data_IF_799946956768
#
_entry.id   IF_799946956768
#
_cell.length_a   1.000
_cell.length_b   1.000
_cell.length_c   1.000
_cell.angle_alpha   90.00
_cell.angle_beta   90.00
_cell.angle_gamma   90.00
#
_symmetry.space_group_name_H-M   'P 1'
#
loop_
_entity.id
_entity.type
_entity.pdbx_description
1 polymer ?
#
# COMPACT_ATOMS: atom_id res chain seq x y z
N UNK A 1 -17.11 -64.62 -13.76
CA UNK A 1 -16.79 -63.98 -12.66
C UNK A 1 -17.84 -63.55 -11.54
N UNK A 2 -18.95 -63.95 -11.03
CA UNK A 2 -20.11 -63.56 -10.52
C UNK A 2 -20.00 -62.56 -10.12
N UNK A 3 -20.85 -62.09 -10.16
CA UNK A 3 -21.81 -60.29 -9.93
C UNK A 3 -22.58 -60.87 -9.04
N UNK A 4 -22.12 -60.36 -7.66
CA UNK A 4 -22.77 -60.55 -6.37
C UNK A 4 -23.21 -58.47 -6.29
N UNK A 5 -24.59 -58.62 -6.21
CA UNK A 5 -25.23 -57.56 -6.37
C UNK A 5 -25.12 -56.68 -4.18
N UNK A 6 -23.71 -55.60 -4.30
CA UNK A 6 -23.88 -55.60 -3.28
C UNK A 6 -25.00 -54.63 -2.81
N UNK A 7 -25.75 -55.08 -1.57
CA UNK A 7 -27.12 -54.16 -1.42
C UNK A 7 -26.33 -53.36 -0.04
N UNK A 8 -25.86 -52.31 -0.87
CA UNK A 8 -25.14 -51.00 -0.40
C UNK A 8 -26.72 -50.68 0.78
N UNK A 9 -26.22 -49.99 1.67
CA UNK A 9 -27.44 -49.41 2.49
C UNK A 9 -26.94 -48.06 3.13
N UNK A 10 -27.56 -46.75 3.15
CA UNK A 10 -26.78 -45.84 3.99
C UNK A 10 -27.12 -45.32 5.21
N UNK A 11 -26.96 -45.13 6.24
CA UNK A 11 -27.37 -44.87 7.71
C UNK A 11 -26.76 -43.33 8.48
N UNK A 12 -27.30 -42.90 9.23
CA UNK A 12 -26.74 -42.30 9.92
C UNK A 12 -25.70 -42.64 10.75
N UNK A 13 -25.03 -41.64 11.48
CA UNK A 13 -23.98 -41.68 12.76
C UNK A 13 -24.31 -42.35 14.33
N UNK A 14 -25.80 -42.16 14.04
CA UNK A 14 -26.90 -42.20 15.38
C UNK A 14 -27.21 -44.10 15.52
N UNK A 15 -26.63 -44.51 13.78
CA UNK A 15 -26.97 -45.90 14.05
C UNK A 15 -26.55 -46.83 13.83
N UNK A 16 -24.68 -46.27 14.09
CA UNK A 16 -23.43 -46.92 13.95
C UNK A 16 -23.42 -47.89 15.14
N UNK A 17 -23.26 -49.52 15.29
CA UNK A 17 -23.07 -50.57 15.89
C UNK A 17 -22.08 -51.09 15.86
N UNK A 18 -21.31 -51.78 16.85
CA UNK A 18 -20.35 -52.64 16.55
C UNK A 18 -20.95 -53.42 16.11
N UNK A 19 -19.74 -54.34 15.06
CA UNK A 19 -20.30 -55.40 14.34
C UNK A 19 -20.42 -55.28 12.97
N UNK A 20 -20.65 -53.62 12.53
CA UNK A 20 -21.25 -53.54 11.39
C UNK A 20 -20.23 -52.72 10.54
N UNK A 21 -20.24 -53.30 9.14
CA UNK A 21 -18.88 -53.06 8.29
C UNK A 21 -19.18 -51.65 7.53
N UNK A 22 -18.56 -50.77 7.69
CA UNK A 22 -18.86 -49.20 7.36
C UNK A 22 -17.71 -48.95 5.94
N UNK A 23 -18.27 -48.81 5.03
CA UNK A 23 -17.45 -47.77 3.86
C UNK A 23 -17.46 -46.35 3.95
N UNK A 24 -16.41 -45.94 4.44
CA UNK A 24 -16.20 -44.03 4.09
C UNK A 24 -15.88 -43.94 3.16
N UNK A 25 -16.55 -43.20 2.16
CA UNK A 25 -16.42 -42.78 0.97
C UNK A 25 -15.66 -41.32 1.24
N UNK A 26 -14.55 -41.71 2.27
CA UNK A 26 -13.54 -40.21 2.13
C UNK A 26 -12.29 -41.04 1.86
N UNK A 27 -11.77 -39.87 0.78
CA UNK A 27 -9.75 -40.05 0.80
C UNK A 27 -9.03 -40.42 2.14
N UNK A 28 -7.85 -41.70 1.87
CA UNK A 28 -7.75 -42.13 3.19
C UNK A 28 -7.16 -41.50 4.18
N UNK A 29 -7.01 -39.73 3.58
CA UNK A 29 -5.70 -38.51 4.33
C UNK A 29 -6.93 -37.93 4.79
N UNK A 30 -8.06 -38.41 5.21
CA UNK A 30 -9.50 -37.34 5.92
C UNK A 30 -9.67 -38.46 7.15
N UNK A 31 -9.26 -39.50 7.25
CA UNK A 31 -9.68 -40.19 8.27
C UNK A 31 -8.57 -40.75 8.77
N UNK A 32 -8.21 -41.07 10.78
CA UNK A 32 -7.20 -41.99 10.83
C UNK A 32 -7.30 -43.49 11.06
N UNK A 33 -8.13 -43.99 9.89
CA UNK A 33 -8.34 -45.58 9.84
C UNK A 33 -7.43 -45.63 9.05
N UNK A 34 -6.84 -47.06 9.04
CA UNK A 34 -6.32 -47.88 8.00
C UNK A 34 -6.59 -48.42 6.58
N UNK A 35 -8.00 -48.50 6.86
CA UNK A 35 -8.72 -48.71 5.67
C UNK A 35 -9.88 -48.19 5.29
N UNK A 36 -10.10 -47.46 4.43
CA UNK A 36 -11.40 -46.80 4.22
C UNK A 36 -12.80 -47.58 4.35
N UNK A 37 -12.47 -49.02 4.55
CA UNK A 37 -13.96 -50.12 4.69
C UNK A 37 -13.19 -51.09 5.45
N UNK A 38 -14.10 -51.34 6.71
CA UNK A 38 -13.29 -51.89 8.06
C UNK A 38 -14.66 -52.30 8.60
N UNK A 39 -14.73 -53.24 9.76
CA UNK A 39 -16.13 -53.71 10.79
C UNK A 39 -15.15 -53.19 11.84
N UNK A 40 -16.19 -52.13 12.39
CA UNK A 40 -16.59 -51.76 13.08
C UNK A 40 -16.07 -52.96 14.56
N UNK A 41 -15.20 -52.82 15.47
CA UNK A 41 -14.78 -53.60 16.48
C UNK A 41 -15.26 -53.61 17.83
N UNK A 42 -15.20 -51.56 18.27
CA UNK A 42 -15.25 -51.14 19.42
C UNK A 42 -16.04 -49.84 19.40
N UNK A 43 -16.30 -49.29 20.91
CA UNK A 43 -17.05 -47.87 20.78
C UNK A 43 -16.31 -47.06 20.49
N UNK A 44 -15.18 -46.86 20.11
CA UNK A 44 -13.79 -46.16 20.11
C UNK A 44 -13.85 -45.35 18.90
N UNK A 45 -14.09 -46.73 17.61
CA UNK A 45 -14.39 -46.32 16.16
C UNK A 45 -15.82 -45.76 16.06
N UNK A 46 -16.57 -46.61 16.56
CA UNK A 46 -17.95 -45.11 16.31
C UNK A 46 -18.42 -43.91 16.85
N UNK A 47 -17.15 -43.53 17.77
CA UNK A 47 -16.95 -42.28 18.24
C UNK A 47 -16.20 -41.49 17.33
N UNK A 48 -14.71 -42.02 16.84
CA UNK A 48 -13.99 -41.61 16.18
C UNK A 48 -15.19 -41.32 14.42
N UNK A 49 -15.65 -42.10 13.73
CA UNK A 49 -16.59 -42.00 13.07
C UNK A 49 -17.27 -40.85 12.84
N UNK A 50 -18.17 -40.62 14.20
CA UNK A 50 -18.97 -39.39 14.95
C UNK A 50 -17.83 -38.46 14.51
N UNK A 51 -16.91 -38.01 14.82
CA UNK A 51 -16.05 -37.37 14.78
C UNK A 51 -15.96 -36.91 13.03
N UNK A 52 -15.78 -37.08 12.02
CA UNK A 52 -15.71 -37.51 11.15
C UNK A 52 -17.05 -35.71 10.46
N UNK A 53 -18.09 -36.17 10.80
CA UNK A 53 -19.15 -35.26 10.69
C UNK A 53 -19.88 -35.91 9.20
N UNK A 54 -19.77 -36.72 9.00
CA UNK A 54 -20.28 -37.41 8.21
C UNK A 54 -22.25 -37.67 8.54
N UNK A 55 -23.16 -37.20 7.62
CA UNK A 55 -24.45 -37.08 7.36
C UNK A 55 -24.74 -38.66 7.03
N UNK A 56 -23.94 -39.55 6.17
CA UNK A 56 -24.90 -40.53 5.66
C UNK A 56 -23.08 -41.57 5.69
N UNK A 57 -23.55 -42.72 6.00
CA UNK A 57 -22.19 -43.74 6.35
C UNK A 57 -22.52 -45.13 5.46
N UNK A 58 -22.37 -45.48 4.67
CA UNK A 58 -22.38 -46.44 3.33
C UNK A 58 -21.90 -47.52 4.77
N UNK A 59 -22.69 -48.58 4.78
CA UNK A 59 -22.54 -50.38 5.04
C UNK A 59 -22.95 -51.22 3.95
N UNK A 60 -22.05 -52.38 4.17
CA UNK A 60 -22.66 -53.04 3.41
C UNK A 60 -22.76 -54.69 4.72
N UNK A 61 -24.27 -54.63 4.09
CA UNK A 61 -25.56 -55.38 5.55
C UNK A 61 -24.75 -56.68 5.18
N UNK A 62 -24.49 -57.52 3.58
CA UNK A 62 -24.17 -58.84 3.80
C UNK A 62 -22.54 -59.21 4.37
N UNK A 63 -21.69 -58.23 5.23
CA UNK A 63 -20.63 -58.78 5.61
C UNK A 63 -21.20 -57.91 7.22
N UNK A 64 -21.70 -57.29 7.38
CA UNK A 64 -22.44 -56.97 8.98
C UNK A 64 -22.75 -58.15 9.80
N UNK A 65 -22.61 -58.00 11.17
CA UNK A 65 -23.14 -59.05 11.82
C UNK A 65 -24.27 -58.76 12.86
N UNK A 66 -24.47 -57.39 12.35
CA UNK A 66 -26.12 -57.21 13.32
C UNK A 66 -26.11 -56.20 12.34
N UNK A 67 -27.94 -55.86 12.45
CA UNK A 67 -28.69 -54.65 11.74
C UNK A 67 -28.08 -53.17 12.31
N UNK A 68 -28.38 -52.44 11.82
CA UNK A 68 -27.84 -51.28 12.37
C UNK A 68 -28.69 -50.63 13.23
N UNK A 69 -28.61 -49.71 14.26
CA UNK A 69 -29.73 -49.41 15.61
C UNK A 69 -30.76 -48.81 14.72
N UNK A 70 -31.94 -49.42 15.44
CA UNK A 70 -33.04 -48.36 15.25
C UNK A 70 -32.97 -46.48 14.78
N UNK A 71 -33.17 -46.18 14.09
CA UNK A 71 -33.33 -44.83 13.66
C UNK A 71 -34.17 -43.95 14.90
N UNK A 72 -33.30 -43.13 15.77
CA UNK A 72 -33.66 -42.05 16.28
C UNK A 72 -34.67 -41.14 15.58
N UNK A 73 -36.31 -41.54 15.36
CA UNK A 73 -37.24 -40.38 14.48
C UNK A 73 -36.88 -39.59 15.97
N UNK A 74 -36.06 -38.33 15.82
CA UNK A 74 -36.63 -37.30 16.33
C UNK A 74 -37.88 -36.64 16.66
N UNK A 75 -38.80 -36.50 17.55
CA UNK A 75 -39.55 -35.61 17.45
C UNK A 75 -40.30 -34.71 16.25
N UNK A 76 -40.64 -34.39 15.27
CA UNK A 76 -40.75 -33.30 14.06
C UNK A 76 -40.00 -32.29 14.86
N UNK A 77 -38.54 -31.78 14.37
CA UNK A 77 -38.46 -30.68 14.73
C UNK A 77 -39.56 -29.37 14.64
N UNK A 78 -40.11 -28.46 16.03
CA UNK A 78 -41.05 -27.54 15.73
C UNK A 78 -40.21 -26.74 14.98
N UNK A 79 -40.50 -26.51 13.98
CA UNK A 79 -40.20 -25.42 13.18
C UNK A 79 -39.70 -24.37 14.20
N UNK A 80 -38.08 -24.28 13.83
CA UNK A 80 -37.56 -22.85 14.51
C UNK A 80 -38.18 -22.13 13.99
N UNK A 81 -38.77 -20.79 15.18
CA UNK A 81 -39.50 -19.35 14.37
C UNK A 81 -38.37 -18.94 13.24
N UNK A 82 -39.46 -19.13 12.18
CA UNK A 82 -38.61 -18.44 10.86
C UNK A 82 -38.26 -16.97 11.54
N UNK A 83 -36.77 -16.49 11.99
CA UNK A 83 -37.27 -15.00 11.87
C UNK A 83 -37.57 -14.02 10.95
N UNK A 84 -38.25 -12.94 11.80
CA UNK A 84 -39.63 -11.64 10.94
C UNK A 84 -38.61 -11.52 10.19
N UNK A 85 -39.23 -11.22 9.09
CA UNK A 85 -39.13 -11.13 7.41
C UNK A 85 -38.53 -8.91 8.03
N UNK A 86 -37.34 -8.98 7.32
CA UNK A 86 -37.20 -7.51 7.78
C UNK A 86 -38.35 -6.42 7.14
N UNK A 87 -38.51 -5.56 7.99
CA UNK A 87 -39.46 -4.78 7.01
C UNK A 87 -39.09 -3.89 6.44
N UNK A 88 -39.30 -2.92 5.57
CA UNK A 88 -38.91 -1.72 4.67
C UNK A 88 -38.29 -0.80 5.17
N UNK A 89 -38.32 -0.90 6.66
CA UNK A 89 -37.33 0.56 6.81
C UNK A 89 -36.04 0.18 7.80
N UNK A 90 -36.16 -1.42 7.95
CA UNK A 90 -35.29 -2.29 8.69
C UNK A 90 -34.06 -2.75 7.24
N UNK A 91 -34.67 -2.80 6.20
CA UNK A 91 -33.98 -2.87 4.79
C UNK A 91 -33.41 -1.91 4.61
N UNK A 92 -33.83 -0.60 4.44
CA UNK A 92 -33.37 0.62 4.53
C UNK A 92 -32.26 0.82 5.23
N UNK A 93 -32.54 1.18 6.64
CA UNK A 93 -31.40 0.94 7.39
C UNK A 93 -30.29 0.31 7.26
N UNK A 94 -30.59 -0.94 6.70
CA UNK A 94 -28.87 -2.10 6.79
C UNK A 94 -28.34 -1.40 5.32
N UNK A 95 -28.86 -1.13 4.37
CA UNK A 95 -28.61 -0.12 2.89
C UNK A 95 -27.91 0.65 3.03
N UNK A 96 -28.37 1.64 4.07
CA UNK A 96 -27.56 3.03 4.67
C UNK A 96 -26.48 2.80 5.18
N UNK A 97 -26.21 1.59 6.09
CA UNK A 97 -25.20 1.56 6.87
C UNK A 97 -24.31 0.78 6.00
N UNK A 98 -24.67 -0.26 5.45
CA UNK A 98 -24.03 -0.90 4.18
C UNK A 98 -23.09 0.22 3.55
N UNK A 99 -23.85 1.34 2.83
CA UNK A 99 -23.26 2.17 2.16
C UNK A 99 -22.19 3.02 2.85
N UNK A 100 -22.87 3.50 4.35
CA UNK A 100 -21.54 3.99 4.99
C UNK A 100 -20.17 3.19 5.42
N UNK A 101 -20.20 1.79 5.44
CA UNK A 101 -19.08 1.05 5.77
C UNK A 101 -18.53 0.38 4.44
N UNK A 102 -19.10 1.22 3.13
CA UNK A 102 -18.48 0.46 1.52
C UNK A 102 -17.86 2.53 1.29
N UNK A 103 -18.24 3.17 1.64
CA UNK A 103 -17.79 4.57 1.62
C UNK A 103 -16.44 4.39 2.43
N UNK A 104 -16.24 4.35 3.72
CA UNK A 104 -15.25 4.56 5.43
C UNK A 104 -14.34 3.52 4.36
N UNK A 105 -14.39 2.09 3.84
CA UNK A 105 -13.60 1.24 2.99
C UNK A 105 -13.16 1.97 2.06
N UNK A 106 -13.90 2.59 1.10
CA UNK A 106 -13.39 3.26 -0.20
C UNK A 106 -11.97 3.91 0.59
N UNK A 107 -12.69 5.28 0.96
CA UNK A 107 -11.96 6.20 1.56
C UNK A 107 -10.50 5.67 1.98
N UNK A 108 -10.52 4.62 3.12
CA UNK A 108 -9.30 3.72 3.62
C UNK A 108 -8.40 3.27 2.62
N UNK A 109 -8.86 2.70 1.12
CA UNK A 109 -8.16 1.90 0.18
C UNK A 109 -7.44 3.06 -0.61
N UNK A 110 -8.49 4.21 -0.76
CA UNK A 110 -7.55 5.86 -1.35
C UNK A 110 -6.84 5.88 -0.55
N UNK A 111 -6.87 6.19 1.06
CA UNK A 111 -5.57 6.94 1.38
C UNK A 111 -4.40 5.48 1.89
N UNK A 112 -4.82 4.47 1.67
CA UNK A 112 -3.70 3.54 2.03
C UNK A 112 -3.00 3.01 0.01
N UNK A 113 -3.62 3.67 -0.64
CA UNK A 113 -2.89 3.39 -2.32
C UNK A 113 -2.25 4.54 -2.34
N UNK A 114 -2.24 5.78 -1.26
CA UNK A 114 -2.00 7.22 -1.83
C UNK A 114 -0.46 7.09 -1.00
N UNK A 115 -0.56 6.55 0.12
CA UNK A 115 0.75 6.31 1.02
C UNK A 115 1.66 5.43 0.47
N UNK A 116 0.86 4.04 -0.12
CA UNK A 116 2.25 3.09 -0.92
C UNK A 116 2.48 3.61 -2.42
N UNK A 117 1.87 4.39 -2.79
CA UNK A 117 2.59 5.48 -3.89
C UNK A 117 3.62 6.52 -3.63
N UNK A 118 3.40 6.99 -2.17
CA UNK A 118 4.32 7.88 -1.88
C UNK A 118 5.78 7.33 -1.44
N UNK A 119 5.68 6.28 -0.56
CA UNK A 119 6.67 5.93 -0.25
C UNK A 119 7.35 4.45 -1.38
N UNK A 120 6.62 4.53 -2.33
CA UNK A 120 7.70 3.91 -3.50
C UNK A 120 7.99 5.20 -4.25
N UNK A 121 7.80 6.58 -4.35
CA UNK A 121 8.07 7.59 -5.09
C UNK A 121 9.79 8.22 -4.08
N UNK A 122 9.37 8.04 -2.77
CA UNK A 122 11.02 7.86 -1.81
C UNK A 122 11.59 6.86 -2.22
N UNK A 123 11.42 6.07 -2.52
CA UNK A 123 12.12 4.49 -2.57
C UNK A 123 12.70 5.32 -4.19
N UNK A 124 11.99 5.23 -5.32
CA UNK A 124 12.55 6.02 -6.57
C UNK A 124 13.58 7.47 -6.22
N UNK A 125 13.57 8.03 -5.31
CA UNK A 125 14.15 9.38 -5.43
C UNK A 125 15.36 9.12 -4.14
N UNK A 126 15.63 7.75 -3.67
CA UNK A 126 17.08 7.51 -3.51
C UNK A 126 17.67 6.41 -4.08
N UNK A 127 17.13 5.71 -5.01
CA UNK A 127 17.61 5.66 -6.35
C UNK A 127 18.35 6.83 -7.07
N UNK A 128 17.87 7.54 -7.74
CA UNK A 128 18.40 8.45 -8.28
C UNK A 128 19.25 9.20 -7.51
N UNK A 129 19.34 9.46 -6.08
CA UNK A 129 20.81 10.36 -5.43
C UNK A 129 21.63 9.17 -5.18
N UNK A 130 21.23 7.91 -4.89
CA UNK A 130 22.61 6.34 -5.37
C UNK A 130 23.19 6.80 -7.23
N UNK A 131 22.77 7.42 -7.96
CA UNK A 131 23.47 7.07 -9.21
C UNK A 131 24.29 8.85 -9.68
N UNK A 132 24.07 9.62 -8.41
CA UNK A 132 23.72 11.17 -9.07
C UNK A 132 25.21 11.46 -9.46
N UNK A 133 26.49 10.71 -9.38
CA UNK A 133 27.77 10.90 -9.35
C UNK A 133 28.20 10.14 -10.70
N UNK A 134 27.52 9.06 -10.10
CA UNK A 134 28.04 7.76 -11.40
C UNK A 134 27.93 7.68 -12.85
N UNK A 135 26.17 7.89 -12.67
CA UNK A 135 25.36 7.84 -13.92
C UNK A 135 24.05 9.05 -13.60
N UNK A 136 24.89 10.31 -14.18
CA UNK A 136 24.09 12.02 -14.31
C UNK A 136 22.97 11.59 -14.87
N UNK A 137 22.68 10.89 -16.12
CA UNK A 137 22.10 10.79 -17.29
C UNK A 137 20.64 9.94 -17.21
N UNK A 138 20.96 9.07 -16.27
CA UNK A 138 20.06 8.03 -15.10
C UNK A 138 19.14 8.56 -14.20
N UNK A 139 19.75 9.01 -13.54
CA UNK A 139 19.48 10.16 -12.42
C UNK A 139 18.33 10.46 -13.08
N UNK A 140 18.80 12.26 -14.31
CA UNK A 140 17.93 13.10 -14.70
C UNK A 140 16.80 11.86 -15.17
N UNK A 141 17.20 10.87 -16.13
CA UNK A 141 15.28 9.87 -16.75
C UNK A 141 14.81 9.87 -15.59
N UNK A 142 15.63 9.02 -14.41
CA UNK A 142 14.52 8.87 -13.35
C UNK A 142 13.64 9.68 -12.70
N UNK A 143 14.21 10.81 -12.36
CA UNK A 143 13.17 12.11 -12.04
C UNK A 143 12.48 12.43 -13.25
N UNK A 144 12.88 12.48 -14.47
CA UNK A 144 11.93 12.59 -15.48
C UNK A 144 11.06 11.46 -15.36
N UNK A 145 10.90 10.53 -15.13
CA UNK A 145 9.81 9.33 -15.27
C UNK A 145 9.38 9.80 -13.68
N UNK A 146 9.70 10.21 -12.73
CA UNK A 146 8.41 10.25 -10.70
C UNK A 146 7.95 11.96 -11.52
N UNK A 147 9.06 12.88 -11.83
CA UNK A 147 7.84 13.84 -12.20
C UNK A 147 6.70 13.59 -13.03
N UNK A 148 6.63 13.22 -14.29
CA UNK A 148 5.26 12.19 -15.12
C UNK A 148 4.91 11.91 -14.80
N UNK A 149 5.32 10.70 -13.54
CA UNK A 149 3.96 9.90 -13.24
C UNK A 149 3.00 11.21 -11.73
N UNK A 150 3.71 11.73 -11.10
CA UNK A 150 3.65 12.88 -10.33
C UNK A 150 2.84 14.04 -11.66
N UNK A 151 2.65 14.60 -12.58
CA UNK A 151 1.86 15.10 -13.32
C UNK A 151 0.43 14.66 -13.21
N UNK A 152 0.84 13.48 -14.06
CA UNK A 152 0.10 12.46 -14.60
C UNK A 152 -1.07 12.42 -13.36
N UNK A 153 -0.83 11.86 -12.48
CA UNK A 153 -1.94 12.52 -10.98
C UNK A 153 -2.26 13.32 -10.89
N UNK A 154 -1.44 14.43 -10.69
CA UNK A 154 -2.02 16.01 -10.50
C UNK A 154 -3.03 16.55 -11.55
N UNK A 155 -3.19 15.98 -12.84
CA UNK A 155 -3.75 16.48 -13.70
C UNK A 155 -5.09 15.32 -13.85
N UNK A 156 -4.88 14.27 -13.36
CA UNK A 156 -6.11 13.08 -13.42
C UNK A 156 -6.73 13.50 -12.07
N UNK A 157 -6.85 14.42 -11.22
CA UNK A 157 -7.79 14.67 -10.21
C UNK A 157 -7.84 13.54 -8.78
N UNK A 158 -6.68 13.09 -9.40
CA UNK A 158 -6.24 12.02 -8.36
C UNK A 158 -6.02 12.64 -6.69
N UNK A 159 -6.12 12.34 -5.48
CA UNK A 159 -5.71 12.52 -4.06
C UNK A 159 -3.93 12.13 -4.22
N UNK A 160 -3.18 13.41 -3.78
CA UNK A 160 -1.98 13.05 -3.68
C UNK A 160 -1.53 13.21 -2.31
N UNK A 161 -0.94 12.22 -1.76
CA UNK A 161 -0.36 12.48 -0.20
C UNK A 161 0.99 13.36 -0.22
N UNK A 162 0.95 13.78 0.26
CA UNK A 162 1.99 14.95 1.08
C UNK A 162 2.07 14.23 2.45
N UNK A 163 3.91 14.04 2.66
CA UNK A 163 4.23 13.47 3.84
C UNK A 163 4.38 14.51 4.60
N UNK A 164 3.57 14.76 6.27
CA UNK A 164 3.44 14.96 7.47
C UNK A 164 4.93 14.72 8.21
N UNK A 165 6.29 15.70 7.89
CA UNK A 165 7.31 14.84 8.62
C UNK A 165 7.35 15.56 9.74
N UNK A 166 6.32 13.96 11.06
CA UNK A 166 6.58 13.86 12.25
C UNK A 166 7.21 12.90 12.87
N UNK A 167 8.37 12.42 12.02
CA UNK A 167 9.46 11.42 12.38
C UNK A 167 10.64 11.69 12.02
N UNK A 168 11.88 12.34 12.70
CA UNK A 168 13.52 12.63 12.77
C UNK A 168 14.30 11.67 12.38
N UNK A 169 13.80 10.70 11.16
CA UNK A 169 14.96 9.95 10.65
C UNK A 169 15.90 10.75 9.91
N UNK A 170 16.97 10.93 10.63
CA UNK A 170 17.64 11.96 9.98
C UNK A 170 18.50 11.23 8.66
N UNK A 171 18.71 11.91 7.47
CA UNK A 171 18.89 11.77 6.53
C UNK A 171 18.02 10.88 5.21
N UNK A 172 16.77 10.69 6.01
CA UNK A 172 15.85 10.45 4.82
C UNK A 172 14.92 11.44 4.29
N UNK A 173 15.25 12.53 5.51
CA UNK A 173 14.47 13.91 5.26
C UNK A 173 14.71 14.62 4.50
N UNK A 174 16.04 14.30 3.30
CA UNK A 174 16.18 15.22 2.33
C UNK A 174 15.48 14.72 1.08
N UNK A 175 15.72 13.29 1.01
CA UNK A 175 14.49 12.76 0.19
C UNK A 175 13.10 13.33 0.15
N UNK A 176 12.81 13.18 1.35
CA UNK A 176 11.28 13.63 1.85
C UNK A 176 10.72 14.92 1.37
N UNK A 177 12.01 16.46 1.45
CA UNK A 177 11.66 17.26 1.60
C UNK A 177 11.85 17.35 0.03
N UNK A 178 12.61 17.36 -0.89
CA UNK A 178 12.77 17.22 -1.86
C UNK A 178 11.20 16.93 -2.76
N UNK A 179 10.62 15.42 -2.74
CA UNK A 179 9.70 14.76 -3.49
C UNK A 179 8.22 16.10 -2.74
N UNK A 180 8.28 16.42 -1.54
CA UNK A 180 6.99 17.42 -0.79
C UNK A 180 7.00 18.71 -1.48
N UNK A 181 8.35 19.33 -1.41
CA UNK A 181 8.90 20.34 -2.39
C UNK A 181 7.93 20.11 -3.36
N UNK A 182 8.17 19.02 -4.47
CA UNK A 182 8.04 18.62 -6.01
C UNK A 182 6.41 18.62 -6.08
N UNK A 183 5.96 17.93 -5.41
CA UNK A 183 4.11 17.62 -5.07
C UNK A 183 3.47 18.91 -4.75
N UNK A 184 3.70 20.22 -3.74
CA UNK A 184 3.53 21.41 -3.48
C UNK A 184 3.61 22.07 -4.76
N UNK A 185 4.99 22.27 -5.08
CA UNK A 185 5.28 23.22 -6.15
C UNK A 185 4.33 22.78 -7.24
N UNK A 186 4.13 21.60 -8.09
CA UNK A 186 3.64 21.31 -9.20
C UNK A 186 1.80 21.25 -9.10
N UNK A 187 1.34 21.53 -7.86
CA UNK A 187 0.23 21.81 -7.36
C UNK A 187 -0.44 23.03 -7.48
N UNK A 188 0.69 23.95 -6.83
CA UNK A 188 0.69 24.91 -6.85
C UNK A 188 0.82 25.62 -8.42
N UNK A 189 1.45 25.39 -8.91
CA UNK A 189 2.01 25.75 -10.77
C UNK A 189 0.53 25.27 -11.38
N UNK A 190 0.08 24.32 -11.57
CA UNK A 190 -1.33 23.66 -12.13
C UNK A 190 -2.65 25.13 -11.69
N UNK A 191 -2.27 25.46 -10.03
CA UNK A 191 -3.77 26.02 -9.98
C UNK A 191 -3.44 27.81 -10.37
N UNK A 192 -1.90 28.15 -10.55
CA UNK A 192 -1.72 29.27 -11.14
C UNK A 192 -1.88 28.81 -12.97
N UNK A 193 -2.44 28.00 -13.11
CA UNK A 193 -2.22 27.88 -14.99
C UNK A 193 -1.27 27.76 -15.25
N UNK A 194 -0.13 27.04 -15.42
CA UNK A 194 1.05 26.75 -15.69
C UNK A 194 0.99 25.71 -17.20
N UNK A 195 1.44 25.67 -18.23
CA UNK A 195 1.54 25.24 -18.99
C UNK A 195 2.51 23.55 -18.51
N UNK A 196 1.39 22.39 -18.64
CA UNK A 196 2.47 20.94 -18.45
C UNK A 196 3.88 20.31 -18.50
N UNK A 197 4.40 21.34 -19.46
CA UNK A 197 5.74 21.53 -19.68
C UNK A 197 6.78 22.15 -18.40
N UNK A 198 5.79 23.62 -18.48
CA UNK A 198 6.50 24.33 -17.34
C UNK A 198 6.57 23.85 -15.73
N UNK A 199 5.02 22.80 -15.33
CA UNK A 199 5.03 21.96 -14.22
C UNK A 199 6.21 20.80 -14.42
N UNK A 200 6.42 20.24 -15.89
CA UNK A 200 7.55 19.07 -15.69
C UNK A 200 8.93 20.01 -15.08
N UNK A 201 9.41 20.73 -16.43
CA UNK A 201 10.53 21.40 -15.46
C UNK A 201 10.58 22.08 -14.32
N UNK A 202 9.40 22.32 -13.59
CA UNK A 202 9.66 23.03 -12.07
C UNK A 202 10.05 21.88 -11.29
N UNK A 203 9.00 20.61 -11.39
CA UNK A 203 9.42 19.15 -10.66
C UNK A 203 10.76 18.83 -10.56
N UNK A 204 11.28 18.61 -11.89
CA UNK A 204 12.30 17.89 -11.95
C UNK A 204 13.60 19.50 -11.50
N UNK A 205 13.36 20.66 -11.54
CA UNK A 205 14.30 21.45 -10.95
C UNK A 205 13.84 21.23 -9.11
N UNK A 206 12.59 21.01 -8.73
CA UNK A 206 12.00 20.42 -7.48
C UNK A 206 13.36 19.33 -6.67
N UNK A 207 13.15 18.49 -7.67
CA UNK A 207 13.74 16.65 -7.24
C UNK A 207 15.46 17.05 -6.62
N UNK A 208 15.76 18.42 -7.59
CA UNK A 208 17.40 18.54 -7.53
C UNK A 208 17.92 19.90 -6.91
N UNK A 209 16.97 20.64 -6.64
CA UNK A 209 17.12 22.20 -5.84
C UNK A 209 18.05 22.22 -4.76
N UNK A 210 17.70 21.06 -4.06
CA UNK A 210 19.18 21.07 -2.63
C UNK A 210 20.37 20.39 -2.88
N UNK A 211 20.16 19.45 -4.31
CA UNK A 211 21.63 18.64 -4.77
C UNK A 211 23.02 18.86 -4.15
N UNK A 212 22.74 20.47 -4.49
CA UNK A 212 24.37 20.80 -3.85
C UNK A 212 24.72 20.26 -2.26
N UNK A 213 23.34 20.26 -1.59
CA UNK A 213 24.08 19.83 0.08
C UNK A 213 24.45 18.61 0.52
N UNK A 214 24.95 17.47 -0.90
CA UNK A 214 25.90 16.45 -1.05
C UNK A 214 27.54 16.67 -0.69
N UNK A 215 27.60 18.28 -1.31
CA UNK A 215 28.82 19.01 -0.86
C UNK A 215 29.22 19.26 -0.03
N UNK A 216 27.98 19.45 1.08
CA UNK A 216 28.42 20.12 2.57
C UNK A 216 28.59 18.52 3.63
N UNK A 217 29.66 18.82 4.04
CA UNK A 217 29.83 18.18 5.44
C UNK A 217 28.63 17.82 6.35
N UNK A 218 28.68 16.52 6.42
CA UNK A 218 27.21 15.95 7.57
C UNK A 218 27.20 16.62 8.69
N UNK A 219 28.79 16.59 9.35
CA UNK A 219 28.57 17.36 10.81
C UNK A 219 27.90 18.73 10.87
N UNK A 220 27.85 19.23 10.13
CA UNK A 220 26.87 20.60 9.67
C UNK A 220 25.68 20.62 9.33
N UNK A 221 25.15 19.77 8.11
CA UNK A 221 23.94 19.16 7.79
C UNK A 221 22.96 18.86 9.21
N UNK A 222 23.80 18.14 9.77
CA UNK A 222 22.82 17.03 11.21
C UNK A 222 22.82 18.14 12.28
N UNK A 223 23.64 19.00 12.54
CA UNK A 223 23.76 19.80 13.56
C UNK A 223 22.18 20.03 14.32
N UNK A 224 22.03 19.98 15.30
CA UNK A 224 20.87 20.47 15.88
C UNK A 224 20.63 21.74 16.25
N UNK A 225 21.65 22.18 17.21
CA UNK A 225 22.25 23.78 17.52
C UNK A 225 22.11 24.82 16.54
N UNK A 226 21.56 26.12 16.66
CA UNK A 226 22.04 26.94 15.57
C UNK A 226 23.10 27.15 14.86
N UNK A 227 23.01 27.39 13.73
CA UNK A 227 24.14 27.38 12.77
C UNK A 227 24.57 28.92 13.30
N UNK A 228 26.50 29.23 13.31
CA UNK A 228 27.28 30.07 13.40
C UNK A 228 26.97 31.10 12.13
N UNK A 229 27.41 31.91 11.81
CA UNK A 229 27.56 32.79 10.72
C UNK A 229 28.30 32.21 9.69
N UNK A 230 29.34 31.68 9.45
CA UNK A 230 29.84 30.79 9.30
C UNK A 230 29.80 29.46 8.40
N UNK A 231 29.08 28.47 9.84
CA UNK A 231 28.12 27.36 8.83
C UNK A 231 26.88 27.31 8.15
N UNK A 232 26.47 28.69 8.47
CA UNK A 232 24.97 29.43 7.54
C UNK A 232 25.77 29.76 6.51
N UNK A 233 26.95 30.34 6.35
CA UNK A 233 27.29 30.90 4.64
C UNK A 233 27.80 29.46 4.17
N UNK A 234 28.37 28.50 4.57
CA UNK A 234 28.57 27.50 4.24
C UNK A 234 27.42 26.34 3.57
N UNK A 235 26.31 26.02 4.45
CA UNK A 235 25.21 25.69 4.01
C UNK A 235 24.38 26.44 2.34
N UNK A 236 24.77 27.91 2.70
CA UNK A 236 23.69 29.06 1.56
C UNK A 236 24.62 28.33 0.50
N UNK A 237 25.64 28.01 0.34
CA UNK A 237 26.73 27.71 -0.66
C UNK A 237 25.99 26.40 -1.82
N UNK A 238 25.11 25.83 -1.30
CA UNK A 238 24.79 24.37 -1.74
C UNK A 238 24.33 24.61 -3.02
N UNK A 239 23.32 25.84 -3.13
CA UNK A 239 22.80 26.45 -4.50
C UNK A 239 23.95 26.59 -5.46
N UNK A 240 25.23 26.94 -5.52
CA UNK A 240 26.54 26.84 -5.92
C UNK A 240 27.02 26.03 -6.45
N UNK A 241 27.38 25.12 -4.87
CA UNK A 241 27.82 23.67 -5.51
C UNK A 241 26.82 22.91 -6.29
N UNK A 242 25.40 23.05 -6.35
CA UNK A 242 24.44 21.96 -7.39
C UNK A 242 24.44 22.32 -8.84
N UNK A 243 25.12 24.29 -8.69
CA UNK A 243 25.19 24.04 -10.55
C UNK A 243 25.88 23.14 -11.14
N UNK A 244 27.13 22.49 -10.95
CA UNK A 244 27.89 21.82 -11.53
C UNK A 244 27.64 20.63 -11.42
N UNK A 245 26.47 20.20 -10.63
CA UNK A 245 26.24 19.11 -10.68
C UNK A 245 24.98 18.75 -11.93
N UNK A 246 23.98 19.97 -11.53
CA UNK A 246 23.05 20.25 -12.79
C UNK A 246 23.27 20.11 -13.73
N UNK A 247 24.71 20.85 -14.42
CA UNK A 247 25.01 20.97 -15.58
C UNK A 247 25.39 19.11 -15.86
N UNK A 248 26.34 18.65 -15.31
CA UNK A 248 25.97 16.96 -15.45
C UNK A 248 25.30 16.01 -15.60
N UNK A 249 24.12 16.09 -14.62
CA UNK A 249 22.95 16.04 -14.99
C UNK A 249 22.15 16.52 -16.32
N UNK A 250 22.37 17.75 -16.92
CA UNK A 250 21.72 18.00 -18.62
C UNK A 250 20.67 18.78 -18.11
N UNK A 251 20.28 19.15 -17.08
CA UNK A 251 18.93 19.77 -16.80
C UNK A 251 18.60 21.19 -17.45
N UNK A 252 17.66 21.27 -18.29
CA UNK A 252 17.23 22.50 -18.77
C UNK A 252 17.15 23.73 -17.75
N UNK A 253 17.60 24.90 -18.62
CA UNK A 253 17.66 26.49 -18.31
C UNK A 253 16.54 26.83 -17.20
N UNK A 254 14.81 26.41 -17.40
CA UNK A 254 14.34 26.26 -16.22
C UNK A 254 13.99 25.61 -15.11
N UNK A 255 15.03 24.42 -14.97
CA UNK A 255 15.22 23.48 -13.79
C UNK A 255 16.61 24.32 -12.95
N UNK A 256 17.79 24.55 -13.89
CA UNK A 256 18.98 25.04 -13.57
C UNK A 256 18.42 26.23 -12.78
N UNK A 257 17.64 27.18 -13.17
CA UNK A 257 17.08 28.46 -12.72
C UNK A 257 16.16 28.37 -10.83
N UNK A 258 15.43 27.15 -10.98
CA UNK A 258 14.97 26.37 -9.85
C UNK A 258 16.46 26.31 -8.81
N UNK A 259 17.23 25.70 -9.03
CA UNK A 259 18.10 25.12 -8.02
C UNK A 259 19.16 25.91 -8.27
N UNK A 260 19.36 27.43 -8.66
CA UNK A 260 19.94 28.59 -8.95
C UNK A 260 19.68 29.75 -7.60
N UNK A 261 18.34 29.27 -7.75
CA UNK A 261 17.18 30.58 -7.36
C UNK A 261 16.05 30.51 -6.21
N UNK A 262 16.37 29.30 -6.03
CA UNK A 262 14.84 28.91 -4.87
C UNK A 262 15.00 29.38 -3.38
N UNK A 263 16.12 29.83 -2.82
CA UNK A 263 16.18 30.83 -1.79
C UNK A 263 16.30 32.41 -2.46
N UNK A 264 16.01 32.80 -3.27
CA UNK A 264 15.61 34.43 -3.25
C UNK A 264 14.73 34.51 -3.30
N UNK A 265 14.36 35.85 -2.85
CA UNK A 265 13.03 36.50 -2.34
C UNK A 265 12.70 37.83 -3.11
N UNK A 266 12.05 37.75 -3.93
CA UNK A 266 11.45 39.45 -4.19
C UNK A 266 11.99 40.42 -3.76
N UNK A 267 12.12 40.83 -2.94
CA UNK A 267 12.90 42.05 -2.10
C UNK A 267 14.08 42.25 -2.25
N UNK A 268 15.18 41.33 -2.69
CA UNK A 268 15.90 40.80 -2.43
C UNK A 268 17.16 40.62 -1.04
N UNK A 269 15.88 39.87 -0.27
CA UNK A 269 16.84 39.53 0.71
C UNK A 269 17.31 38.11 0.80
N UNK A 270 16.77 37.29 0.06
CA UNK A 270 17.46 35.78 -0.51
C UNK A 270 18.57 35.72 -1.12
N UNK A 271 19.41 34.60 -1.27
CA UNK A 271 20.46 34.26 -1.82
C UNK A 271 20.42 33.14 -2.73
N UNK A 272 21.76 32.81 -3.43
CA UNK A 272 22.93 33.70 -3.41
C UNK A 272 23.41 35.00 -4.45
N UNK A 273 22.28 35.20 -5.10
CA UNK A 273 22.63 35.81 -5.84
C UNK A 273 22.10 37.48 -5.70
N UNK A 274 21.55 37.90 -4.39
CA UNK A 274 19.95 38.76 -3.97
C UNK A 274 19.50 39.72 -5.17
N UNK A 275 18.77 38.22 -5.84
CA UNK A 275 18.11 38.88 -7.22
C UNK A 275 16.64 39.54 -6.64
N UNK A 276 16.22 40.28 -7.52
CA UNK A 276 15.02 41.54 -7.23
C UNK A 276 13.90 41.23 -8.24
N UNK A 277 12.88 40.68 -7.69
CA UNK A 277 11.41 40.87 -8.74
C UNK A 277 11.03 39.94 -9.68
N UNK A 278 11.60 40.07 -11.15
CA UNK A 278 11.08 40.12 -12.28
C UNK A 278 12.95 39.18 -12.61
N UNK A 279 13.88 39.59 -11.96
CA UNK A 279 15.37 39.16 -11.86
C UNK A 279 15.05 37.59 -11.49
N UNK A 280 14.05 36.66 -10.63
CA UNK A 280 13.91 35.57 -10.24
C UNK A 280 12.90 34.92 -11.43
N UNK A 281 13.47 33.89 -11.82
CA UNK A 281 12.42 33.02 -12.44
C UNK A 281 11.44 32.54 -11.97
N UNK A 282 10.00 32.96 -12.95
CA UNK A 282 8.55 32.70 -12.39
C UNK A 282 9.06 31.62 -11.80
N UNK A 283 9.53 30.39 -12.24
CA UNK A 283 9.20 28.73 -11.53
C UNK A 283 10.10 28.73 -10.11
N UNK A 284 11.18 29.40 -10.04
CA UNK A 284 11.75 29.43 -8.70
C UNK A 284 11.04 30.61 -7.59
N UNK A 285 10.33 31.54 -8.17
CA UNK A 285 9.68 32.41 -6.84
C UNK A 285 8.49 31.12 -6.37
N UNK A 286 7.77 30.55 -7.62
CA UNK A 286 7.24 29.35 -6.63
C UNK A 286 7.72 28.12 -5.78
N UNK A 287 9.12 27.87 -6.43
CA UNK A 287 9.72 27.11 -5.53
C UNK A 287 9.96 27.68 -3.77
N UNK A 288 10.62 28.98 -3.83
CA UNK A 288 10.57 29.68 -2.58
C UNK A 288 9.63 29.31 -1.84
N UNK A 289 8.28 30.16 -2.10
CA UNK A 289 7.14 30.20 -1.33
C UNK A 289 6.81 28.38 -0.99
N UNK A 290 7.10 27.20 -1.88
CA UNK A 290 6.42 25.99 -1.17
C UNK A 290 7.89 25.29 -0.21
N UNK A 291 9.35 25.80 -0.69
CA UNK A 291 10.44 24.91 -0.26
C UNK A 291 10.55 26.13 1.42
N UNK A 292 10.33 27.44 1.75
CA UNK A 292 9.87 27.72 3.05
C UNK A 292 8.80 27.12 3.78
N UNK A 293 7.61 26.93 3.48
CA UNK A 293 6.58 26.15 4.15
C UNK A 293 6.54 24.82 4.06
N UNK A 294 7.37 24.00 3.61
CA UNK A 294 8.05 22.99 3.69
C UNK A 294 9.11 22.30 4.85
N UNK A 295 9.73 24.03 5.38
CA UNK A 295 11.00 23.99 6.17
C UNK A 295 10.06 24.69 7.60
N UNK A 296 8.51 25.36 7.97
CA UNK A 296 8.05 25.52 8.83
C UNK A 296 7.92 24.09 10.11
#
# INVERSE_FOLDING_TARGET
MDDAQEKTSYIGADQLCVGLYVCLDLGWLNHDFPLSSFKIRNAEQIKAIGKLGLKQIRIDPSRSDVAPLPQKVAPAAAAAPVPPTPTAEQLRQAAERAARRARILQQRAETAACETQFVRAAGSLKDIGSKLHSRPLEARAGAELLVGQMLSSILSHKDIAIHLMNDKTVGEDLYFHALNVSVLAMLLARDVGLPAEDIRQLGIGCIFHDVGKTEIPDRVLQKTEPYNRAERNLIEQHCAYGEPIGVRLGLSTKAMDVLRQHHEHVDGSGYPAHLKGSQISPLARLVAIVNEYDNL
#
